data_IF_728518532070
#
_entry.id   IF_728518532070
#
_cell.length_a   1.000
_cell.length_b   1.000
_cell.length_c   1.000
_cell.angle_alpha   90.00
_cell.angle_beta   90.00
_cell.angle_gamma   90.00
#
_symmetry.space_group_name_H-M   'P 1'
#
loop_
_entity.id
_entity.type
_entity.pdbx_description
1 polymer ?
#
# COMPACT_ATOMS: atom_id res chain seq x y z
N UNK A 1 2.41 3.62 15.14
CA UNK A 1 3.25 2.46 14.43
C UNK A 1 4.48 3.19 13.41
N UNK A 2 5.50 2.41 13.39
CA UNK A 2 7.10 3.08 12.69
C UNK A 2 6.38 2.48 10.88
N UNK A 3 6.83 3.69 9.98
CA UNK A 3 6.92 3.60 8.55
C UNK A 3 8.10 2.55 7.93
N UNK A 4 6.69 1.09 7.93
CA UNK A 4 7.88 -0.03 7.10
C UNK A 4 7.94 0.28 5.69
N UNK A 5 8.92 0.28 5.25
CA UNK A 5 9.03 0.54 3.79
C UNK A 5 8.85 -0.30 2.98
N UNK A 6 8.80 -1.70 3.46
CA UNK A 6 8.76 -2.82 2.80
C UNK A 6 7.58 -3.06 2.67
N UNK A 7 6.53 -2.90 3.40
CA UNK A 7 4.99 -3.27 3.77
C UNK A 7 4.37 -1.93 2.82
N UNK A 8 5.07 -0.79 2.27
CA UNK A 8 4.48 -0.19 1.66
C UNK A 8 4.56 -0.63 0.07
N UNK A 9 6.03 -1.39 -0.16
CA UNK A 9 6.30 -1.75 -1.58
C UNK A 9 5.01 -2.63 -1.76
N UNK A 10 4.83 -3.77 -0.83
CA UNK A 10 4.23 -4.64 -1.26
C UNK A 10 3.09 -4.40 -0.83
N UNK A 11 2.26 -3.51 -0.27
CA UNK A 11 0.85 -2.62 -0.46
C UNK A 11 0.93 -2.36 -2.18
N UNK A 12 1.68 -1.06 -2.71
CA UNK A 12 1.64 -1.02 -3.62
C UNK A 12 1.56 -1.91 -4.65
N UNK A 13 2.34 -3.18 -4.42
CA UNK A 13 2.52 -4.22 -5.75
C UNK A 13 1.33 -4.99 -5.57
N UNK A 14 0.46 -4.89 -4.36
CA UNK A 14 -0.82 -6.03 -4.51
C UNK A 14 -1.34 -5.15 -5.01
N UNK A 15 -2.06 -3.98 -4.88
CA UNK A 15 -2.90 -2.57 -5.29
C UNK A 15 -3.11 -2.75 -6.92
N UNK A 16 -1.26 -2.82 -7.46
CA UNK A 16 -1.31 -3.08 -8.88
C UNK A 16 -1.69 -4.16 -9.27
N UNK A 17 -1.41 -5.16 -9.00
CA UNK A 17 -1.65 -6.74 -8.95
C UNK A 17 -3.39 -6.62 -9.31
N UNK A 18 -4.06 -6.13 -8.26
CA UNK A 18 -5.75 -6.48 -7.90
C UNK A 18 -6.31 -5.52 -9.19
N UNK A 19 -5.62 -4.69 -9.47
CA UNK A 19 -5.91 -3.68 -10.86
C UNK A 19 -7.88 -2.98 -10.21
N UNK A 20 -8.07 -2.35 -11.26
CA UNK A 20 -9.53 -1.21 -11.06
C UNK A 20 -10.43 -2.10 -10.47
N UNK A 21 -10.62 -3.00 -11.14
CA UNK A 21 -11.56 -3.45 -11.10
C UNK A 21 -12.02 -4.84 -9.94
N UNK A 22 -11.08 -4.67 -8.79
CA UNK A 22 -11.43 -6.04 -7.42
C UNK A 22 -11.32 -4.73 -6.10
N UNK A 23 -12.10 -3.83 -6.42
CA UNK A 23 -12.37 -3.24 -4.99
C UNK A 23 -12.82 -4.12 -3.79
N UNK A 24 -12.78 -5.56 -4.07
CA UNK A 24 -13.46 -6.10 -2.65
C UNK A 24 -12.61 -6.95 -2.38
N UNK A 25 -11.30 -6.79 -2.41
CA UNK A 25 -10.24 -7.45 -2.01
C UNK A 25 -9.32 -6.96 -0.38
N UNK A 26 -10.16 -8.11 0.19
CA UNK A 26 -9.27 -7.49 1.91
C UNK A 26 -7.50 -8.30 1.47
N UNK A 27 -7.00 -6.84 1.57
CA UNK A 27 -5.14 -6.61 1.22
C UNK A 27 -4.51 -7.68 2.60
N UNK A 28 -4.70 -8.40 2.12
CA UNK A 28 -4.20 -9.77 3.10
C UNK A 28 -2.02 -9.77 2.89
N UNK A 29 -1.56 -9.51 3.46
CA UNK A 29 -0.02 -9.37 3.71
C UNK A 29 0.82 -10.46 4.93
N UNK A 30 1.30 -11.49 4.27
CA UNK A 30 1.99 -12.23 5.08
C UNK A 30 2.88 -11.40 6.11
N UNK A 31 3.10 -11.87 7.17
CA UNK A 31 3.54 -10.94 8.49
C UNK A 31 3.21 -9.93 8.59
N UNK A 32 2.13 -9.05 8.47
CA UNK A 32 1.79 -7.97 8.65
C UNK A 32 0.05 -7.96 9.57
N UNK A 33 -0.19 -7.28 10.21
CA UNK A 33 -1.49 -6.96 10.92
C UNK A 33 -2.40 -6.45 9.82
N UNK A 34 -3.59 -6.95 10.04
CA UNK A 34 -4.67 -5.43 9.20
C UNK A 34 -4.60 -4.31 9.73
N UNK A 35 -4.48 -3.60 10.88
CA UNK A 35 -4.15 -2.69 11.45
C UNK A 35 -3.06 -2.11 10.44
N UNK A 36 -2.02 -2.73 10.87
CA UNK A 36 -0.56 -2.39 10.28
C UNK A 36 -0.56 -2.01 8.78
N UNK A 37 -1.44 -2.99 7.97
CA UNK A 37 -1.71 -2.50 6.48
C UNK A 37 -2.75 -1.72 6.59
N UNK A 38 -3.65 -1.43 7.27
CA UNK A 38 -4.58 0.03 6.97
C UNK A 38 -3.85 1.32 7.29
N UNK A 39 -3.27 1.22 8.65
CA UNK A 39 -2.41 2.71 8.77
C UNK A 39 -1.34 2.69 7.38
N UNK A 40 -0.83 2.09 6.94
CA UNK A 40 0.01 2.24 5.73
C UNK A 40 -0.60 2.96 4.63
N UNK A 41 -1.58 1.95 4.23
CA UNK A 41 -2.49 2.13 3.19
C UNK A 41 -3.26 3.80 3.62
N UNK A 42 -3.65 4.60 4.92
CA UNK A 42 -4.00 5.60 5.14
C UNK A 42 -2.22 6.32 4.85
N UNK A 43 -1.19 6.19 5.19
CA UNK A 43 -0.40 7.06 4.53
C UNK A 43 0.06 7.55 3.00
N UNK A 44 -0.25 6.38 2.91
CA UNK A 44 0.08 6.22 1.24
C UNK A 44 -1.15 6.78 0.59
N UNK A 45 -2.22 6.93 0.77
CA UNK A 45 -3.74 7.60 -0.07
C UNK A 45 -3.16 9.17 0.43
N UNK A 46 -2.79 9.21 1.91
CA UNK A 46 -2.22 11.13 2.17
C UNK A 46 -1.68 11.51 1.56
N UNK A 47 -0.10 10.42 0.90
CA UNK A 47 0.48 11.31 0.65
C UNK A 47 0.40 11.41 -1.12
N UNK A 48 -0.76 10.66 -1.27
CA UNK A 48 -1.13 10.65 -2.87
C UNK A 48 -0.54 9.39 -4.13
N UNK A 49 -0.41 7.72 -3.20
CA UNK A 49 0.37 7.57 -3.67
C UNK A 49 -0.82 5.84 -4.28
N UNK A 50 -1.69 6.09 -3.61
CA UNK A 50 -2.63 5.38 -3.93
C UNK A 50 -4.53 5.76 -3.57
N UNK A 51 -5.39 5.11 -4.07
CA UNK A 51 -6.67 6.39 -3.77
C UNK A 51 -6.69 4.48 -2.75
N UNK A 52 -7.12 5.00 -1.64
CA UNK A 52 -8.17 4.35 -0.32
C UNK A 52 -9.35 4.57 0.11
N UNK A 53 -10.19 3.92 0.33
CA UNK A 53 -11.60 3.83 1.02
C UNK A 53 -11.46 3.72 2.37
N UNK A 54 -11.71 4.67 3.20
CA UNK A 54 -12.46 4.05 4.99
C UNK A 54 -13.51 3.81 4.79
N UNK A 55 -13.50 1.93 5.31
CA UNK A 55 -14.66 1.57 5.74
C UNK A 55 -14.75 1.15 7.30
N UNK A 56 -15.92 1.75 7.73
CA UNK A 56 -16.31 1.58 8.97
C UNK A 56 -17.66 0.64 9.09
N UNK A 57 -17.80 -0.23 9.95
CA UNK A 57 -18.77 -0.87 9.80
C UNK A 57 -18.52 -1.38 11.70
N UNK A 58 -20.00 -1.76 12.22
CA UNK A 58 -19.93 -1.82 13.46
C UNK A 58 -19.01 -3.00 14.15
N UNK A 59 -17.77 -3.52 13.48
CA UNK A 59 -17.07 -4.31 14.00
C UNK A 59 -15.30 -4.46 13.06
N UNK A 60 -15.56 -3.56 12.33
CA UNK A 60 -13.98 -3.24 11.80
C UNK A 60 -13.78 -2.13 11.36
N UNK A 61 -12.81 -1.44 11.38
CA UNK A 61 -12.46 0.10 10.99
C UNK A 61 -11.03 -0.15 10.26
N UNK A 62 -11.43 -0.57 8.82
CA UNK A 62 -9.74 -0.10 8.39
C UNK A 62 -10.02 0.82 6.86
N UNK A 63 -9.08 1.01 6.35
CA UNK A 63 -8.68 1.85 4.92
C UNK A 63 -8.45 0.57 4.17
N UNK A 64 -8.63 0.42 2.66
CA UNK A 64 -8.71 -0.76 1.71
C UNK A 64 -8.39 0.31 0.42
N UNK A 65 -7.04 0.21 -0.69
CA UNK A 65 -6.57 0.43 -1.07
C UNK A 65 -8.01 0.40 -2.58
N UNK A 66 -7.90 1.37 -3.17
CA UNK A 66 -8.69 1.04 -4.53
C UNK A 66 -8.23 1.10 -5.95
N UNK A 67 -6.96 1.86 -6.04
CA UNK A 67 -6.67 2.18 -7.40
C UNK A 67 -4.88 2.92 -6.49
N UNK A 68 -3.83 2.81 -8.13
CA UNK A 68 -2.93 3.42 -7.76
C UNK A 68 -3.15 4.44 -8.51
N UNK A 69 -2.21 5.53 -7.80
CA UNK A 69 -2.48 7.11 -8.44
C UNK A 69 -0.96 6.58 -9.88
N UNK A 70 -0.92 7.60 -10.39
CA UNK A 70 0.42 8.33 -11.42
C UNK A 70 1.20 7.87 -10.40
N UNK A 71 1.70 8.52 -9.32
CA UNK A 71 2.99 9.03 -8.96
C UNK A 71 2.57 7.64 -8.12
N UNK A 72 1.99 6.88 -8.08
CA UNK A 72 2.01 5.38 -7.22
C UNK A 72 2.55 5.11 -8.38
N UNK A 73 2.50 4.46 -9.20
CA UNK A 73 2.90 4.22 -10.35
C UNK A 73 4.46 4.19 -10.82
N UNK A 74 5.08 5.57 -10.60
CA UNK A 74 6.52 6.31 -10.56
C UNK A 74 6.94 5.37 -9.58
N UNK A 75 6.50 5.30 -8.23
CA UNK A 75 6.86 5.18 -6.96
C UNK A 75 7.53 3.76 -7.19
N UNK A 76 6.68 2.79 -7.76
CA UNK A 76 6.74 1.13 -7.82
C UNK A 76 7.43 0.83 -8.49
N UNK A 77 7.38 1.47 -10.29
CA UNK A 77 8.83 1.21 -10.91
C UNK A 77 10.05 1.58 -10.63
N UNK A 78 10.17 2.74 -10.05
CA UNK A 78 11.55 3.13 -8.71
C UNK A 78 11.36 2.14 -8.08
N UNK A 79 11.10 1.59 -7.16
CA UNK A 79 10.74 0.61 -6.30
C UNK A 79 10.69 -0.74 -7.30
N UNK A 80 10.50 -1.00 -8.00
CA UNK A 80 10.90 -2.09 -8.66
C UNK A 80 12.44 -2.78 -8.99
N UNK A 81 13.21 -1.55 -9.13
CA UNK A 81 14.65 -1.49 -9.34
C UNK A 81 15.24 -1.79 -7.95
N UNK A 82 15.49 -3.52 -7.69
CA UNK A 82 16.52 -3.78 -6.87
C UNK A 82 17.63 -2.77 -6.61
N UNK A 83 18.46 -2.43 -7.41
CA UNK A 83 19.69 -1.66 -7.25
C UNK A 83 19.38 -0.73 -6.24
N UNK A 84 18.28 0.00 -6.73
CA UNK A 84 17.82 1.52 -6.45
C UNK A 84 17.05 1.33 -4.73
N UNK A 85 16.13 0.25 -5.02
CA UNK A 85 15.71 -0.01 -3.68
C UNK A 85 16.97 -0.21 -2.68
N UNK A 86 18.16 -1.12 -3.09
CA UNK A 86 18.91 -1.49 -2.34
C UNK A 86 19.42 -0.04 -1.36
N UNK A 87 20.15 0.84 -2.46
CA UNK A 87 20.78 1.97 -2.16
C UNK A 87 19.77 3.07 -1.24
N UNK A 88 18.56 2.43 -1.67
CA UNK A 88 17.39 3.90 -0.44
C UNK A 88 17.65 3.55 0.59
N UNK A 89 17.72 2.26 1.06
CA UNK A 89 17.51 0.83 2.06
C UNK A 89 19.13 1.40 3.30
N UNK A 90 19.98 1.64 2.61
CA UNK A 90 21.47 1.57 3.36
C UNK A 90 22.00 3.25 3.16
N UNK A 91 20.40 3.61 3.55
CA UNK A 91 20.83 5.48 3.66
C UNK A 91 20.22 5.85 4.91
#
# INVERSE_FOLDING_TARGET
MKRNIDLVRQILLKTEELGFLNRSFELSIEDYSKEEISYHVKLLAQAGYLEAEYISCKELTEWNPISLTWSGHEFLDAARDNTVWNKAKSK
#
